data_IF_723130078806
#
_entry.id   IF_723130078806
#
_cell.length_a   1.000
_cell.length_b   1.000
_cell.length_c   1.000
_cell.angle_alpha   90.00
_cell.angle_beta   90.00
_cell.angle_gamma   90.00
#
_symmetry.space_group_name_H-M   'P 1'
#
loop_
_entity.id
_entity.type
_entity.pdbx_description
1 polymer ?
#
# COMPACT_ATOMS: atom_id res chain seq x y z
N UNK A 1 -15.77 -27.63 36.01
CA UNK A 1 -16.33 -28.00 34.27
C UNK A 1 -15.45 -26.88 34.03
N UNK A 2 -14.42 -26.79 33.66
CA UNK A 2 -13.73 -25.42 32.63
C UNK A 2 -14.44 -25.07 31.48
N UNK A 3 -15.09 -23.78 31.34
CA UNK A 3 -15.79 -23.66 30.41
C UNK A 3 -15.03 -23.41 28.59
N UNK A 4 -14.90 -23.93 28.23
CA UNK A 4 -13.82 -23.86 27.03
C UNK A 4 -13.92 -22.58 25.90
N UNK A 5 -12.67 -21.82 26.22
CA UNK A 5 -12.66 -20.74 25.75
C UNK A 5 -13.58 -20.11 24.38
N UNK A 6 -13.95 -19.40 24.31
CA UNK A 6 -14.73 -18.79 23.25
C UNK A 6 -14.15 -18.08 22.26
N UNK A 7 -14.38 -18.80 21.01
CA UNK A 7 -13.53 -18.52 19.88
C UNK A 7 -13.79 -17.18 19.71
N UNK A 8 -13.26 -16.34 19.51
CA UNK A 8 -13.64 -14.92 19.03
C UNK A 8 -13.22 -14.34 18.01
N UNK A 9 -12.30 -15.38 16.86
CA UNK A 9 -12.36 -15.28 15.43
C UNK A 9 -13.20 -15.83 15.10
N UNK A 10 -13.73 -15.62 13.34
CA UNK A 10 -14.15 -16.55 12.47
C UNK A 10 -13.41 -17.30 11.99
N UNK A 11 -13.71 -18.44 11.24
CA UNK A 11 -12.37 -19.23 10.55
C UNK A 11 -12.35 -18.65 8.90
N UNK A 12 -13.14 -17.61 8.83
CA UNK A 12 -13.47 -16.68 7.87
C UNK A 12 -12.00 -16.01 7.65
N UNK A 13 -10.76 -15.96 6.68
CA UNK A 13 -9.83 -15.17 6.52
C UNK A 13 -10.21 -14.70 4.99
N UNK A 14 -9.38 -13.33 4.73
CA UNK A 14 -9.49 -12.59 3.34
C UNK A 14 -7.95 -13.62 2.97
N UNK A 15 -7.70 -13.04 1.51
CA UNK A 15 -7.19 -13.48 0.16
C UNK A 15 -5.69 -13.66 1.04
N UNK A 16 -5.45 -12.47 1.71
CA UNK A 16 -3.90 -12.82 2.04
C UNK A 16 -4.07 -12.86 3.77
N UNK A 17 -4.70 -13.57 4.43
CA UNK A 17 -5.28 -14.45 5.40
C UNK A 17 -4.97 -13.51 6.88
N UNK A 18 -5.80 -12.31 6.65
CA UNK A 18 -6.33 -11.66 7.86
C UNK A 18 -7.41 -12.15 8.38
N UNK A 19 -7.67 -12.29 9.54
CA UNK A 19 -8.67 -12.92 9.81
C UNK A 19 -9.69 -12.46 10.06
N UNK A 20 -11.06 -12.56 10.21
CA UNK A 20 -12.68 -11.68 10.22
C UNK A 20 -13.01 -12.35 11.61
N UNK A 21 -13.88 -10.81 11.88
CA UNK A 21 -14.18 -10.78 13.48
C UNK A 21 -15.99 -11.35 13.42
N UNK A 22 -15.87 -12.09 14.26
CA UNK A 22 -17.25 -12.80 14.01
C UNK A 22 -18.23 -11.53 14.54
N UNK A 23 -19.25 -11.14 13.75
CA UNK A 23 -20.11 -10.28 14.34
C UNK A 23 -21.51 -11.28 15.33
N UNK A 24 -21.73 -10.55 16.65
CA UNK A 24 -22.71 -10.81 17.31
C UNK A 24 -23.91 -10.49 17.52
N UNK A 25 -24.72 -11.18 16.54
CA UNK A 25 -26.24 -10.56 16.79
C UNK A 25 -26.45 -10.89 18.01
N UNK A 26 -26.44 -11.92 18.32
CA UNK A 26 -27.50 -12.27 20.16
C UNK A 26 -26.55 -12.00 20.78
N UNK A 27 -26.53 -11.26 21.78
CA UNK A 27 -25.37 -11.14 22.81
C UNK A 27 -25.76 -12.56 23.64
N UNK A 28 -27.39 -12.51 24.33
CA UNK A 28 -27.82 -13.26 25.29
C UNK A 28 -27.36 -14.86 25.01
N UNK A 29 -27.26 -15.34 24.03
CA UNK A 29 -27.05 -16.82 23.41
C UNK A 29 -25.64 -16.82 23.46
N UNK A 30 -24.95 -15.47 23.00
CA UNK A 30 -23.32 -15.50 22.81
C UNK A 30 -22.57 -15.52 24.62
N UNK A 31 -23.26 -15.25 25.37
CA UNK A 31 -23.37 -14.52 26.93
C UNK A 31 -24.24 -15.97 27.59
N UNK A 32 -24.01 -17.11 27.62
CA UNK A 32 -24.39 -18.21 27.85
C UNK A 32 -24.39 -18.55 29.41
N UNK A 33 -23.62 -17.80 29.92
CA UNK A 33 -23.33 -17.73 31.34
C UNK A 33 -23.20 -16.24 32.03
N UNK A 34 -23.80 -16.08 32.99
CA UNK A 34 -24.04 -14.74 33.80
C UNK A 34 -23.15 -14.54 34.65
N UNK A 35 -22.08 -15.11 34.77
CA UNK A 35 -20.85 -15.26 35.56
C UNK A 35 -19.91 -14.25 35.33
N UNK A 36 -19.74 -13.06 36.15
CA UNK A 36 -19.25 -11.50 36.09
C UNK A 36 -17.69 -11.97 35.38
N UNK A 37 -17.06 -12.68 35.82
CA UNK A 37 -15.38 -13.71 35.11
C UNK A 37 -15.55 -14.28 33.63
N UNK A 38 -16.36 -14.57 33.53
CA UNK A 38 -17.39 -14.90 31.65
C UNK A 38 -16.71 -13.47 30.72
N UNK A 39 -17.49 -12.71 31.67
CA UNK A 39 -17.76 -11.61 30.78
C UNK A 39 -16.47 -10.30 30.88
N UNK A 40 -15.55 -10.66 32.16
CA UNK A 40 -14.68 -9.60 31.99
C UNK A 40 -13.73 -10.46 30.92
N UNK A 41 -13.05 -11.90 31.53
CA UNK A 41 -12.53 -12.68 30.17
C UNK A 41 -12.97 -12.18 28.65
N UNK A 42 -14.41 -12.38 28.42
CA UNK A 42 -14.76 -11.76 27.13
C UNK A 42 -14.22 -10.92 26.39
N UNK A 43 -14.64 -9.74 27.42
CA UNK A 43 -14.43 -8.20 27.15
C UNK A 43 -12.82 -7.75 26.92
N UNK A 44 -12.05 -8.77 27.48
CA UNK A 44 -10.55 -8.34 27.67
C UNK A 44 -10.13 -9.20 25.99
N UNK A 45 -10.42 -10.70 26.01
CA UNK A 45 -10.23 -11.18 24.72
C UNK A 45 -10.40 -10.05 23.12
N UNK A 46 -11.76 -9.23 23.70
CA UNK A 46 -11.82 -8.32 22.59
C UNK A 46 -10.93 -7.63 22.46
N UNK A 47 -10.46 -6.94 23.68
CA UNK A 47 -9.36 -5.92 23.42
C UNK A 47 -7.74 -6.43 23.18
N UNK A 48 -7.90 -7.53 23.27
CA UNK A 48 -7.17 -8.13 22.74
C UNK A 48 -6.44 -8.42 20.77
N UNK A 49 -7.70 -8.81 20.55
CA UNK A 49 -8.36 -8.67 18.98
C UNK A 49 -8.29 -7.15 18.37
N UNK A 50 -8.81 -6.63 18.90
CA UNK A 50 -8.55 -4.74 18.83
C UNK A 50 -7.43 -4.55 18.56
N UNK A 51 -6.61 -4.70 19.62
CA UNK A 51 -5.39 -4.61 19.62
C UNK A 51 -4.28 -4.93 18.20
N UNK A 52 -4.54 -6.47 18.08
CA UNK A 52 -3.70 -7.03 17.44
C UNK A 52 -4.33 -6.11 15.53
N UNK A 53 -5.77 -5.85 15.82
CA UNK A 53 -6.02 -5.29 14.18
C UNK A 53 -5.54 -4.13 13.97
N UNK A 54 -5.32 -2.82 15.15
CA UNK A 54 -4.71 -1.90 15.00
C UNK A 54 -3.37 -2.40 14.86
N UNK A 55 -2.48 -2.96 15.48
CA UNK A 55 -1.13 -3.35 14.78
C UNK A 55 -1.13 -3.72 13.43
N UNK A 56 -1.99 -4.63 12.96
CA UNK A 56 -1.75 -4.75 11.71
C UNK A 56 -2.51 -3.71 11.03
N UNK A 57 -2.74 -2.92 10.78
CA UNK A 57 -3.17 -1.83 10.17
C UNK A 57 -2.27 -0.99 10.46
N UNK A 58 -1.35 -0.56 11.65
CA UNK A 58 -0.49 0.25 11.71
C UNK A 58 0.59 -0.04 10.78
N UNK A 59 1.00 -1.49 10.65
CA UNK A 59 1.97 -2.11 9.48
C UNK A 59 1.75 -1.86 7.84
N UNK A 60 0.37 -2.03 7.36
CA UNK A 60 -0.38 -1.91 6.59
C UNK A 60 0.09 -0.38 6.18
N UNK A 61 -0.57 0.37 6.86
CA UNK A 61 -0.32 1.86 6.60
C UNK A 61 1.27 2.52 6.72
N UNK A 62 1.78 1.85 7.27
CA UNK A 62 3.23 2.42 7.40
C UNK A 62 3.75 1.81 5.45
N UNK A 63 3.30 0.39 5.25
CA UNK A 63 3.91 -0.29 3.84
C UNK A 63 3.30 0.87 2.50
N UNK A 64 2.00 1.10 3.05
CA UNK A 64 1.26 2.02 2.17
C UNK A 64 2.24 3.17 2.08
N UNK A 65 2.25 3.48 2.77
CA UNK A 65 3.15 5.23 2.73
C UNK A 65 4.53 4.96 1.74
N UNK A 66 5.12 4.08 2.28
CA UNK A 66 6.39 3.16 1.92
C UNK A 66 6.17 3.44 0.03
N UNK A 67 5.20 2.82 -0.38
CA UNK A 67 4.63 2.83 -1.43
C UNK A 67 4.57 3.52 -2.38
N UNK A 68 3.22 4.13 -1.23
CA UNK A 68 2.37 5.72 -2.07
C UNK A 68 4.22 6.71 -2.53
N UNK A 69 5.39 6.90 -1.90
CA UNK A 69 6.26 7.47 -1.64
C UNK A 69 7.82 7.38 -3.07
N UNK A 70 7.63 5.34 -3.14
CA UNK A 70 8.37 5.10 -3.96
C UNK A 70 7.67 4.96 -5.59
N UNK A 71 6.57 5.09 -5.66
CA UNK A 71 5.98 4.72 -7.44
C UNK A 71 6.25 5.79 -8.36
N UNK A 72 6.04 7.30 -7.49
CA UNK A 72 6.82 8.54 -8.52
C UNK A 72 8.06 8.47 -8.56
N UNK A 73 9.01 8.05 -7.44
CA UNK A 73 10.41 7.80 -8.01
C UNK A 73 10.54 6.63 -9.13
N UNK A 74 9.72 5.40 -8.90
CA UNK A 74 9.99 4.46 -10.24
C UNK A 74 9.24 5.20 -11.84
N UNK A 75 8.34 5.92 -11.68
CA UNK A 75 7.59 6.66 -12.57
C UNK A 75 8.83 7.65 -13.08
N UNK A 76 9.17 8.74 -12.83
CA UNK A 76 10.47 9.78 -13.00
C UNK A 76 11.23 9.03 -13.53
N UNK A 77 12.12 8.04 -12.93
CA UNK A 77 13.09 7.36 -13.43
C UNK A 77 12.53 6.56 -14.77
N UNK A 78 11.43 6.04 -15.16
CA UNK A 78 11.10 5.30 -16.23
C UNK A 78 11.16 6.15 -17.61
N UNK A 79 10.39 7.80 -17.25
CA UNK A 79 10.07 8.88 -17.65
C UNK A 79 11.44 9.47 -18.27
N UNK A 80 13.16 8.95 -17.74
CA UNK A 80 14.14 9.32 -17.87
C UNK A 80 14.67 7.80 -18.78
N UNK A 81 14.27 7.18 -18.50
CA UNK A 81 14.92 6.16 -19.73
C UNK A 81 14.47 6.25 -20.91
N UNK A 82 12.89 6.54 -21.21
CA UNK A 82 12.29 6.32 -22.26
C UNK A 82 12.38 7.92 -23.13
N UNK A 83 12.87 9.02 -22.39
CA UNK A 83 13.29 10.28 -23.21
C UNK A 83 14.61 9.81 -23.45
N UNK A 84 15.61 8.87 -22.96
CA UNK A 84 16.74 8.78 -23.59
C UNK A 84 16.59 8.17 -24.47
N UNK A 85 15.64 6.89 -24.33
CA UNK A 85 15.43 6.09 -25.74
C UNK A 85 14.76 6.41 -26.82
N UNK A 86 13.83 7.83 -26.95
CA UNK A 86 13.47 8.53 -27.94
C UNK A 86 14.35 9.33 -28.92
N UNK A 87 15.60 9.57 -28.03
CA UNK A 87 16.43 10.78 -28.67
C UNK A 87 17.08 9.70 -29.36
N UNK A 88 17.21 8.83 -29.00
CA UNK A 88 18.02 7.78 -29.53
C UNK A 88 17.62 6.96 -30.78
N UNK A 89 16.30 6.45 -30.73
CA UNK A 89 15.80 6.13 -31.78
C UNK A 89 15.38 7.19 -32.89
N UNK A 90 15.24 8.43 -32.45
CA UNK A 90 14.73 9.92 -33.37
C UNK A 90 15.84 10.01 -34.85
N UNK A 91 17.52 9.43 -33.69
CA UNK A 91 18.87 9.63 -34.44
C UNK A 91 18.77 8.45 -35.37
N UNK A 92 18.44 6.84 -34.99
CA UNK A 92 18.47 6.09 -36.01
C UNK A 92 17.51 5.80 -37.62
N UNK A 93 16.29 6.94 -37.48
CA UNK A 93 15.55 7.13 -38.17
C UNK A 93 15.90 7.90 -39.50
N UNK A 94 17.01 8.96 -38.63
CA UNK A 94 17.45 10.14 -39.77
C UNK A 94 18.54 9.45 -40.74
N UNK A 95 19.37 8.34 -39.80
CA UNK A 95 20.82 7.55 -40.18
C UNK A 95 20.09 6.52 -41.37
N UNK A 96 19.23 6.13 -41.68
CA UNK A 96 18.47 5.34 -42.64
C UNK A 96 18.19 5.37 -44.06
N UNK A 97 17.71 6.66 -43.98
CA UNK A 97 16.77 7.29 -45.00
C UNK A 97 17.90 8.10 -46.18
N UNK A 98 19.18 8.40 -45.62
CA UNK A 98 19.96 8.89 -46.81
C UNK A 98 20.32 8.35 -47.94
N UNK A 99 19.91 6.88 -48.52
CA UNK A 99 20.27 6.30 -49.48
C UNK A 99 19.03 6.43 -50.57
N UNK A 100 17.82 7.13 -50.58
CA UNK A 100 16.72 7.26 -51.57
C UNK A 100 16.72 8.49 -52.08
N UNK A 101 17.62 8.76 -53.57
CA UNK A 101 18.18 9.46 -54.74
C UNK A 101 16.58 10.73 -55.03
N UNK A 102 16.99 11.69 -55.42
CA UNK A 102 16.61 12.53 -56.15
C UNK A 102 15.23 12.94 -56.30
N UNK A 103 14.75 14.34 -55.77
CA UNK A 103 13.84 14.89 -56.42
C UNK A 103 14.51 16.44 -56.68
N UNK A 104 14.46 17.60 -57.66
CA UNK A 104 14.71 18.93 -57.58
C UNK A 104 13.43 19.50 -56.75
N UNK A 105 13.61 20.44 -56.41
CA UNK A 105 13.07 22.05 -55.99
C UNK A 105 12.69 22.62 -54.91
N UNK A 106 12.97 24.21 -54.86
CA UNK A 106 12.89 25.16 -53.52
C UNK A 106 14.20 25.47 -53.31
N UNK A 107 14.24 26.77 -53.64
CA UNK A 107 14.91 27.75 -53.40
C UNK A 107 14.12 28.24 -51.98
N UNK A 108 14.71 28.43 -51.18
CA UNK A 108 14.25 29.46 -49.90
C UNK A 108 14.68 29.13 -48.37
N UNK A 109 15.56 30.55 -48.22
CA UNK A 109 16.49 31.12 -47.40
C UNK A 109 17.13 30.18 -46.02
N UNK A 110 17.94 29.95 -46.15
CA UNK A 110 19.18 29.89 -44.22
C UNK A 110 18.24 29.79 -43.56
N UNK A 111 18.25 28.31 -42.99
CA UNK A 111 18.66 27.35 -41.71
C UNK A 111 19.35 26.14 -42.68
N UNK A 112 20.26 26.27 -42.61
CA UNK A 112 21.16 24.55 -42.60
C UNK A 112 20.76 24.10 -41.50
N UNK A 113 19.39 22.98 -41.50
CA UNK A 113 19.39 21.99 -41.07
C UNK A 113 20.26 20.87 -41.05
N UNK A 114 21.61 21.12 -40.72
CA UNK A 114 22.86 19.99 -40.36
C UNK A 114 21.90 18.98 -39.93
N UNK A 115 21.40 17.67 -40.21
CA UNK A 115 20.97 16.61 -39.35
C UNK A 115 21.80 15.57 -38.55
N UNK A 116 23.08 16.35 -38.73
CA UNK A 116 24.23 15.09 -38.06
C UNK A 116 24.65 15.75 -36.24
N UNK A 117 23.95 17.32 -36.31
CA UNK A 117 24.09 17.95 -34.82
C UNK A 117 23.10 18.05 -33.75
N UNK A 118 22.32 16.71 -33.36
CA UNK A 118 21.34 16.76 -31.88
C UNK A 118 22.83 16.69 -30.90
N UNK A 119 22.85 18.37 -30.23
CA UNK A 119 23.36 18.86 -29.49
C UNK A 119 23.89 18.26 -28.02
N UNK A 120 24.71 17.92 -27.79
CA UNK A 120 25.22 16.99 -26.20
C UNK A 120 24.06 17.93 -25.36
N UNK A 121 23.63 16.75 -24.61
CA UNK A 121 22.76 17.01 -23.50
C UNK A 121 23.30 17.59 -22.60
N UNK A 122 22.97 19.09 -22.47
CA UNK A 122 23.62 19.62 -21.37
C UNK A 122 22.74 19.62 -20.02
N UNK A 123 23.78 18.83 -18.87
CA UNK A 123 23.19 18.55 -17.75
C UNK A 123 23.09 18.52 -16.57
N UNK A 124 22.79 19.19 -15.25
CA UNK A 124 23.23 19.75 -14.20
C UNK A 124 22.89 18.25 -12.80
N UNK A 125 24.55 17.91 -12.56
CA UNK A 125 24.76 16.52 -12.13
C UNK A 125 24.16 17.04 -10.47
N UNK A 126 24.11 16.77 -9.61
CA UNK A 126 24.38 16.51 -8.39
C UNK A 126 25.03 16.16 -7.70
N UNK A 127 26.28 16.94 -7.29
CA UNK A 127 27.72 16.33 -6.65
C UNK A 127 27.52 16.12 -4.90
N UNK A 128 26.39 16.66 -4.47
CA UNK A 128 25.41 16.77 -3.07
C UNK A 128 24.42 17.73 -3.05
N UNK A 129 23.83 17.67 -1.93
CA UNK A 129 22.41 17.76 -1.97
C UNK A 129 22.18 19.80 -1.95
N UNK A 130 23.84 20.16 -2.01
CA UNK A 130 23.48 21.97 -2.46
C UNK A 130 24.43 22.29 -3.62
N UNK A 131 25.17 21.14 -4.13
CA UNK A 131 26.27 21.48 -5.02
C UNK A 131 25.96 20.71 -6.12
N UNK A 132 25.70 21.11 -7.82
CA UNK A 132 25.32 20.60 -8.81
C UNK A 132 26.85 21.23 -10.01
N UNK A 133 27.14 20.54 -11.19
CA UNK A 133 27.72 20.57 -11.52
C UNK A 133 27.06 20.52 -13.19
N UNK A 134 27.68 21.23 -14.06
CA UNK A 134 26.92 21.20 -15.51
C UNK A 134 28.24 20.39 -16.44
N UNK A 135 27.32 19.12 -16.61
CA UNK A 135 28.21 18.58 -17.69
C UNK A 135 27.48 18.12 -18.87
N UNK A 136 27.87 17.44 -19.92
CA UNK A 136 27.59 17.21 -21.22
C UNK A 136 27.30 15.76 -21.26
N UNK A 137 26.19 15.65 -21.24
CA UNK A 137 26.44 13.65 -21.77
C UNK A 137 26.08 13.35 -23.32
N UNK A 138 27.14 12.62 -22.79
CA UNK A 138 27.54 11.38 -24.02
C UNK A 138 26.09 10.63 -24.21
N UNK A 139 25.98 10.23 -25.38
CA UNK A 139 25.15 9.09 -26.00
C UNK A 139 25.17 7.86 -25.60
N UNK A 140 24.70 7.37 -24.60
CA UNK A 140 24.92 5.71 -24.46
C UNK A 140 23.65 4.91 -24.26
N UNK A 141 24.08 3.73 -24.43
CA UNK A 141 23.04 2.58 -24.61
C UNK A 141 22.49 2.08 -23.98
N UNK A 142 23.05 2.19 -22.72
CA UNK A 142 22.54 1.52 -21.38
C UNK A 142 23.00 2.45 -20.39
N UNK A 143 21.79 2.39 -19.38
CA UNK A 143 21.70 3.01 -17.86
C UNK A 143 22.46 1.66 -16.51
N UNK A 144 22.39 2.15 -15.98
CA UNK A 144 22.78 1.65 -14.31
C UNK A 144 22.08 2.02 -13.47
N UNK A 145 21.60 0.69 -13.20
CA UNK A 145 20.00 0.45 -12.27
C UNK A 145 20.60 0.18 -10.52
N UNK A 146 20.54 0.75 -9.56
CA UNK A 146 20.70 0.15 -8.72
C UNK A 146 19.25 -0.63 -8.48
N UNK A 147 19.82 -1.99 -7.47
CA UNK A 147 19.22 -3.15 -7.72
C UNK A 147 18.46 -3.35 -5.70
N UNK A 148 19.65 -2.71 -4.90
CA UNK A 148 19.61 -2.63 -3.63
C UNK A 148 20.93 -3.69 -3.27
N UNK A 149 20.95 -4.36 -1.50
CA UNK A 149 22.07 -4.77 -1.17
C UNK A 149 23.39 -4.58 -1.65
N UNK A 150 23.96 -3.00 -2.16
CA UNK A 150 25.29 -2.87 -2.62
C UNK A 150 25.41 -3.15 -3.96
N UNK A 151 23.70 -3.42 -4.86
CA UNK A 151 24.30 -4.07 -6.19
C UNK A 151 23.68 -2.99 -7.47
N UNK A 152 24.63 -2.68 -8.08
CA UNK A 152 24.40 -1.83 -9.43
C UNK A 152 24.46 -2.64 -10.60
N UNK A 153 23.68 -2.81 -11.36
CA UNK A 153 24.09 -3.42 -12.51
C UNK A 153 23.83 -2.72 -13.75
N UNK A 154 24.02 -3.47 -15.03
CA UNK A 154 24.03 -2.15 -16.39
C UNK A 154 23.02 -2.66 -17.15
N UNK A 155 22.09 -2.40 -17.83
CA UNK A 155 21.21 -2.72 -18.57
C UNK A 155 20.87 -1.35 -19.95
N UNK A 156 20.96 -2.50 -20.92
CA UNK A 156 20.62 -1.81 -22.16
C UNK A 156 19.25 -0.94 -21.76
N UNK A 157 18.46 -0.13 -23.06
CA UNK A 157 17.83 0.76 -22.65
C UNK A 157 16.10 0.34 -22.78
N UNK A 158 16.19 -0.55 -23.64
CA UNK A 158 14.55 -1.01 -23.75
C UNK A 158 14.51 -2.28 -22.41
N UNK A 159 15.55 -3.11 -21.96
CA UNK A 159 15.89 -3.72 -20.79
C UNK A 159 15.14 -3.00 -19.84
N UNK A 160 16.25 -1.84 -19.76
CA UNK A 160 15.35 -1.05 -17.86
C UNK A 160 14.57 -0.76 -18.54
N UNK A 161 13.65 -0.31 -19.18
CA UNK A 161 12.13 0.01 -19.67
C UNK A 161 11.26 -0.96 -19.29
N UNK A 162 11.29 -2.26 -19.62
CA UNK A 162 10.79 -3.40 -19.70
C UNK A 162 11.20 -3.86 -18.00
N UNK A 163 12.05 -4.06 -17.58
CA UNK A 163 11.98 -3.95 -15.55
C UNK A 163 11.67 -2.56 -15.17
N UNK A 164 11.53 -1.53 -15.55
CA UNK A 164 11.09 -0.42 -14.72
C UNK A 164 9.54 -0.78 -14.59
N UNK A 165 8.69 -1.16 -16.08
CA UNK A 165 7.10 -1.10 -16.19
C UNK A 165 6.94 -2.32 -15.05
N UNK A 166 8.01 -3.64 -14.95
CA UNK A 166 7.45 -4.80 -14.46
C UNK A 166 7.44 -4.04 -12.61
N UNK A 167 8.42 -3.43 -12.21
CA UNK A 167 8.77 -3.28 -10.87
C UNK A 167 7.44 -2.35 -10.85
N UNK A 168 6.90 -0.93 -11.31
CA UNK A 168 6.00 -0.15 -11.32
C UNK A 168 4.78 -1.25 -10.88
N UNK A 169 4.32 -2.04 -12.29
CA UNK A 169 3.47 -2.59 -12.21
C UNK A 169 2.79 -3.02 -10.81
N UNK A 170 3.91 -3.87 -10.16
CA UNK A 170 4.35 -4.71 -9.17
C UNK A 170 4.28 -3.72 -8.17
N UNK A 171 4.53 -2.77 -7.90
CA UNK A 171 4.29 -1.75 -6.73
C UNK A 171 2.82 -1.53 -6.82
N UNK A 172 2.38 -0.69 -8.07
CA UNK A 172 0.86 -0.35 -7.88
C UNK A 172 -0.04 -1.77 -7.55
N UNK A 173 0.35 -2.98 -7.84
CA UNK A 173 -0.83 -3.83 -7.36
C UNK A 173 -0.41 -4.39 -5.89
N UNK A 174 1.16 -4.34 -5.99
CA UNK A 174 1.05 -4.36 -4.07
C UNK A 174 0.45 -3.07 -2.83
N UNK A 175 0.14 -1.81 -4.17
CA UNK A 175 -0.56 -0.90 -3.11
C UNK A 175 -1.94 -0.86 -3.35
N UNK A 176 -2.38 -1.43 -3.96
CA UNK A 176 -3.85 -1.80 -4.26
C UNK A 176 -3.97 -2.61 -3.27
N UNK A 177 -3.63 -3.82 -3.80
CA UNK A 177 -3.75 -5.14 -2.33
C UNK A 177 -3.67 -4.22 -0.86
N UNK A 178 -2.77 -3.24 -0.70
CA UNK A 178 -2.81 -2.61 0.75
C UNK A 178 -4.00 -2.24 1.33
N UNK A 179 -4.08 -1.43 0.25
CA UNK A 179 -5.63 -0.48 0.56
C UNK A 179 -6.38 -1.08 0.72
N UNK A 180 -6.82 -2.45 0.19
CA UNK A 180 -8.16 -3.34 0.06
C UNK A 180 -7.71 -4.31 1.76
N UNK A 181 -6.67 -4.53 2.03
CA UNK A 181 -6.80 -4.79 3.13
C UNK A 181 -6.88 -3.73 4.24
N UNK A 182 -6.21 -2.89 4.01
CA UNK A 182 -6.49 -1.69 5.06
C UNK A 182 -8.07 -1.74 5.35
N UNK A 183 -9.18 -1.33 3.99
CA UNK A 183 -10.18 -1.19 4.55
C UNK A 183 -10.91 -2.59 5.36
N UNK A 184 -10.46 -3.36 4.66
CA UNK A 184 -11.20 -4.95 5.43
C UNK A 184 -10.82 -4.92 7.16
N UNK A 185 -9.18 -4.27 7.14
CA UNK A 185 -9.25 -4.19 8.61
C UNK A 185 -10.03 -3.24 9.74
N UNK A 186 -10.42 -2.01 8.74
CA UNK A 186 -11.01 -1.32 9.29
C UNK A 186 -12.45 -1.50 9.35
N UNK A 187 -13.22 -2.44 8.61
CA UNK A 187 -14.42 -2.68 8.64
C UNK A 187 -14.21 -4.00 10.10
N UNK A 188 -13.54 -4.62 10.41
CA UNK A 188 -13.53 -5.65 11.45
C UNK A 188 -12.85 -5.09 12.32
N UNK A 189 -12.28 -4.26 12.21
CA UNK A 189 -11.94 -3.13 14.06
C UNK A 189 -13.55 -2.62 14.35
N UNK A 190 -14.29 -2.10 12.94
CA UNK A 190 -15.55 -1.34 13.65
C UNK A 190 -16.74 -2.26 14.46
N UNK A 191 -16.49 -3.86 13.78
CA UNK A 191 -17.29 -5.28 13.94
C UNK A 191 -17.00 -5.29 15.57
N UNK A 192 -15.44 -5.18 15.60
CA UNK A 192 -15.60 -5.85 17.17
C UNK A 192 -15.92 -4.74 18.38
N UNK A 193 -15.33 -3.21 17.69
CA UNK A 193 -15.66 -2.20 18.87
C UNK A 193 -17.30 -2.06 18.93
N UNK A 194 -18.08 -2.45 17.75
CA UNK A 194 -19.71 -3.14 17.98
C UNK A 194 -20.20 -4.20 19.08
N UNK A 195 -19.37 -4.91 19.09
CA UNK A 195 -19.33 -6.53 19.97
C UNK A 195 -18.92 -5.97 21.01
N UNK A 196 -17.90 -5.32 21.48
CA UNK A 196 -17.54 -4.93 22.80
C UNK A 196 -18.53 -3.74 23.45
N UNK A 197 -18.85 -2.60 22.63
CA UNK A 197 -19.90 -2.24 23.25
C UNK A 197 -21.47 -2.37 23.62
N UNK A 198 -22.02 -3.81 22.75
CA UNK A 198 -22.95 -5.08 22.63
C UNK A 198 -22.75 -5.38 24.39
N UNK A 199 -21.41 -5.93 24.73
CA UNK A 199 -21.31 -7.06 25.76
C UNK A 199 -21.09 -5.96 26.81
N UNK A 200 -20.74 -4.90 27.03
CA UNK A 200 -20.56 -3.48 28.01
C UNK A 200 -21.74 -3.66 27.92
N UNK A 201 -22.94 -3.52 27.42
CA UNK A 201 -24.28 -2.61 27.37
C UNK A 201 -25.51 -3.55 28.20
N UNK A 202 -25.34 -5.02 27.65
CA UNK A 202 -25.68 -6.07 28.28
C UNK A 202 -24.86 -6.64 29.71
N UNK A 203 -24.19 -6.44 29.97
CA UNK A 203 -23.56 -6.74 31.50
C UNK A 203 -23.60 -5.91 32.20
N UNK A 204 -24.06 -4.05 31.59
CA UNK A 204 -25.07 -3.57 32.57
C UNK A 204 -25.76 -3.20 33.01
N UNK A 205 -26.82 -3.78 31.75
CA UNK A 205 -28.29 -4.51 31.75
C UNK A 205 -28.33 -5.47 32.65
N UNK A 206 -27.30 -6.17 32.63
CA UNK A 206 -27.41 -7.69 33.94
C UNK A 206 -27.48 -7.50 35.05
N UNK A 207 -26.53 -6.22 35.97
CA UNK A 207 -25.85 -5.87 36.60
C UNK A 207 -27.27 -5.01 37.31
N UNK A 208 -27.77 -4.03 36.50
CA UNK A 208 -28.67 -2.86 36.88
C UNK A 208 -30.17 -3.95 37.20
N UNK A 209 -30.49 -5.34 36.76
CA UNK A 209 -31.91 -6.07 36.90
C UNK A 209 -31.43 -7.03 38.23
N UNK A 210 -30.50 -7.14 38.48
CA UNK A 210 -29.71 -7.94 39.85
C UNK A 210 -29.91 -6.97 41.01
N UNK A 211 -29.82 -5.78 40.60
CA UNK A 211 -29.65 -4.57 42.16
C UNK A 211 -31.02 -4.10 42.08
N UNK A 212 -31.79 -4.30 41.04
CA UNK A 212 -33.45 -4.05 40.83
C UNK A 212 -34.18 -5.30 41.72
N UNK A 213 -33.42 -6.26 41.21
CA UNK A 213 -34.85 -7.36 41.88
C UNK A 213 -33.75 -7.97 42.90
N UNK A 214 -32.62 -7.65 43.99
CA UNK A 214 -32.33 -7.77 45.65
C UNK A 214 -32.92 -6.61 45.72
N UNK A 215 -32.87 -5.37 45.43
CA UNK A 215 -34.32 -4.20 46.01
C UNK A 215 -35.63 -4.71 46.44
N UNK A 216 -36.34 -5.42 45.73
CA UNK A 216 -37.41 -5.76 45.58
C UNK A 216 -37.70 -7.23 46.68
N UNK A 217 -36.77 -7.74 46.80
CA UNK A 217 -36.68 -9.11 48.11
C UNK A 217 -36.51 -8.63 48.88
N UNK A 218 -35.78 -7.55 49.40
CA UNK A 218 -35.68 -6.76 51.02
C UNK A 218 -36.68 -6.08 51.08
N UNK A 219 -37.58 -5.05 50.33
CA UNK A 219 -38.71 -4.50 50.43
C UNK A 219 -39.45 -5.82 50.67
N UNK A 220 -39.72 -6.94 50.54
CA UNK A 220 -40.98 -8.08 50.75
C UNK A 220 -40.65 -8.69 52.03
N UNK A 221 -39.72 -8.80 52.86
CA UNK A 221 -39.04 -9.44 54.08
C UNK A 221 -39.29 -8.31 55.04
N UNK A 222 -39.42 -7.42 55.11
CA UNK A 222 -39.67 -5.76 55.87
C UNK A 222 -41.08 -5.78 55.71
N UNK A 223 -41.97 -6.14 55.76
CA UNK A 223 -43.35 -6.23 55.75
C UNK A 223 -44.45 -6.96 55.91
#
# INVERSE_FOLDING_TARGET
MASKPKTIFSEERNPRGIPKAPFIANVDEYMSDDSSDSIETTLRAFQDAIAKYRYMEANLTQRRTSLEEKIPDIRKTLDVVEYLQERREGKSKTENDEDDLDDDDLEDEEDEEDPSNLKPITTTYELNDTLYAEAQLEESDSVYLWLGANVMLSYKLPQAQSLLNTRLEAAQQNLQNTIEDLEFLREQLTIMEVNTARVYNWDVKQRRDKRIAAEKEEGKEGR
#
